data_IF_483750688025
#
_entry.id   IF_483750688025
#
_cell.length_a   1.000
_cell.length_b   1.000
_cell.length_c   1.000
_cell.angle_alpha   90.00
_cell.angle_beta   90.00
_cell.angle_gamma   90.00
#
_symmetry.space_group_name_H-M   'P 1'
#
loop_
_entity.id
_entity.type
_entity.pdbx_description
1 polymer ?
#
# COMPACT_ATOMS: atom_id res chain seq x y z
N UNK A 1 39.37 15.04 7.61
CA UNK A 1 38.43 15.65 8.47
C UNK A 1 37.47 14.20 8.85
N UNK A 2 37.38 14.43 10.18
CA UNK A 2 36.26 13.47 10.80
C UNK A 2 35.10 13.36 9.96
N UNK A 3 34.65 11.50 9.95
CA UNK A 3 33.30 11.64 9.19
C UNK A 3 32.34 12.33 10.02
N UNK A 4 31.44 13.40 9.48
CA UNK A 4 30.20 13.37 10.24
C UNK A 4 29.23 12.70 11.20
N UNK A 5 29.25 11.52 9.96
CA UNK A 5 28.20 10.38 10.26
C UNK A 5 28.40 9.23 10.82
N UNK A 6 29.89 9.40 11.50
CA UNK A 6 30.24 7.78 12.65
C UNK A 6 29.03 7.95 13.69
N UNK A 7 28.59 8.81 13.72
CA UNK A 7 27.44 8.40 14.93
C UNK A 7 26.23 7.10 14.64
N UNK A 8 26.02 7.48 13.19
CA UNK A 8 25.41 6.61 12.63
C UNK A 8 25.50 4.95 12.73
N UNK A 9 26.93 4.53 12.24
CA UNK A 9 27.23 3.49 12.27
C UNK A 9 27.76 3.13 13.82
N UNK A 10 27.98 3.54 14.72
CA UNK A 10 27.76 3.24 16.57
C UNK A 10 26.61 3.31 16.90
N UNK A 11 25.33 3.84 16.14
CA UNK A 11 23.65 3.62 16.55
C UNK A 11 23.41 2.19 16.10
N UNK A 12 23.91 1.93 14.89
CA UNK A 12 23.16 0.60 14.23
C UNK A 12 24.15 -0.29 15.02
N UNK A 13 25.27 -0.07 15.34
CA UNK A 13 26.29 -1.44 15.74
C UNK A 13 25.16 -1.70 17.05
N UNK A 14 24.99 -0.68 17.77
CA UNK A 14 23.86 -1.13 19.49
C UNK A 14 22.96 -1.52 18.90
N UNK A 15 22.17 -1.12 18.07
CA UNK A 15 20.88 -1.91 17.92
C UNK A 15 20.64 -3.37 17.31
N UNK A 16 21.66 -3.49 16.29
CA UNK A 16 22.18 -4.98 16.42
C UNK A 16 22.41 -5.68 17.30
N UNK A 17 23.79 -4.97 18.22
CA UNK A 17 24.27 -5.63 19.87
C UNK A 17 22.51 -6.46 20.45
N UNK A 18 21.86 -5.15 20.47
CA UNK A 18 20.52 -5.49 21.46
C UNK A 18 19.56 -5.87 20.48
N UNK A 19 19.74 -6.44 19.72
CA UNK A 19 18.37 -6.93 18.66
C UNK A 19 17.27 -6.48 18.44
N UNK A 20 17.48 -4.97 18.40
CA UNK A 20 16.42 -4.06 18.24
C UNK A 20 16.59 -3.89 16.26
N UNK A 21 17.33 -4.12 16.19
CA UNK A 21 17.68 -3.78 14.59
C UNK A 21 16.44 -4.56 13.58
N UNK A 22 15.22 -4.02 13.51
CA UNK A 22 13.95 -4.58 12.50
C UNK A 22 14.58 -4.48 10.82
N UNK A 23 14.13 -5.46 10.49
CA UNK A 23 14.66 -6.09 9.12
C UNK A 23 13.40 -5.81 7.93
N UNK A 24 13.28 -5.21 7.39
CA UNK A 24 11.87 -5.27 6.14
C UNK A 24 11.99 -6.23 5.71
N UNK A 25 11.10 -7.12 4.86
CA UNK A 25 10.93 -8.82 4.67
C UNK A 25 10.11 -8.49 3.13
N UNK A 26 10.27 -8.74 1.92
CA UNK A 26 9.37 -8.91 0.82
C UNK A 26 8.48 -10.28 1.66
N UNK A 27 7.25 -9.47 1.18
CA UNK A 27 6.42 -10.68 0.93
C UNK A 27 5.68 -10.85 -0.78
N UNK A 28 6.03 -11.97 -1.40
CA UNK A 28 5.72 -12.69 -2.12
C UNK A 28 4.23 -12.08 -2.75
N UNK A 29 3.60 -12.75 -3.78
CA UNK A 29 2.42 -12.81 -4.28
C UNK A 29 1.27 -11.61 -3.69
N UNK A 30 -0.12 -12.50 -3.64
CA UNK A 30 -1.07 -11.25 -3.58
C UNK A 30 -1.60 -11.52 -2.31
N UNK A 31 -2.08 -10.17 -1.99
CA UNK A 31 -2.54 -10.10 -0.04
C UNK A 31 -3.15 -11.40 0.09
N UNK A 32 -3.70 -11.74 1.38
CA UNK A 32 -4.59 -13.04 1.49
C UNK A 32 -4.04 -13.64 3.06
N UNK A 33 -4.47 -14.39 3.62
CA UNK A 33 -4.61 -14.90 4.72
C UNK A 33 -3.25 -16.02 5.06
N UNK A 34 -2.76 -16.21 3.44
CA UNK A 34 -1.65 -17.30 3.69
C UNK A 34 -0.62 -15.95 2.51
N UNK A 35 0.73 -16.29 3.18
CA UNK A 35 1.62 -15.77 2.07
C UNK A 35 2.98 -16.01 2.04
N UNK A 36 3.65 -15.72 1.05
CA UNK A 36 4.94 -16.55 0.78
C UNK A 36 5.95 -15.33 1.48
N UNK A 37 6.94 -15.91 2.36
CA UNK A 37 8.26 -15.04 2.82
C UNK A 37 8.77 -15.92 3.01
N UNK A 38 10.35 -15.60 2.35
CA UNK A 38 11.87 -15.91 2.05
C UNK A 38 11.52 -17.41 1.84
N UNK A 39 10.64 -18.00 0.54
CA UNK A 39 10.43 -19.06 -0.14
C UNK A 39 9.00 -20.20 1.06
N UNK A 40 9.16 -19.44 2.10
CA UNK A 40 7.87 -20.42 2.86
C UNK A 40 6.69 -19.64 3.65
N UNK A 41 5.71 -20.63 2.76
CA UNK A 41 4.08 -20.79 3.39
C UNK A 41 3.63 -20.24 4.90
N UNK A 42 3.06 -18.93 5.13
CA UNK A 42 2.95 -18.69 6.59
C UNK A 42 1.63 -17.97 6.48
N UNK A 43 1.12 -18.35 7.56
CA UNK A 43 -0.35 -17.11 8.08
C UNK A 43 -0.13 -16.04 8.76
N UNK A 44 -0.83 -15.19 7.79
CA UNK A 44 -0.54 -13.67 7.87
C UNK A 44 -1.57 -13.47 8.98
N UNK A 45 -1.27 -13.27 10.14
CA UNK A 45 -1.88 -12.37 11.47
C UNK A 45 -1.21 -10.74 11.32
N UNK A 46 -0.23 -10.04 10.96
CA UNK A 46 -0.09 -9.03 10.62
C UNK A 46 -0.58 -8.39 9.33
N UNK A 47 -1.65 -8.59 8.81
CA UNK A 47 -2.92 -8.15 7.83
C UNK A 47 -3.65 -6.88 8.42
N UNK A 48 -3.89 -5.71 7.93
CA UNK A 48 -4.85 -4.70 8.41
C UNK A 48 -6.27 -5.08 6.83
N UNK A 49 -6.27 -6.37 6.08
CA UNK A 49 -7.04 -6.57 5.53
C UNK A 49 -7.91 -7.20 5.54
N UNK A 50 -9.02 -6.81 6.85
CA UNK A 50 -10.07 -7.40 7.62
C UNK A 50 -11.15 -7.72 7.07
N UNK A 51 -11.35 -7.40 5.33
CA UNK A 51 -12.37 -7.81 4.99
C UNK A 51 -12.15 -8.49 3.86
N UNK A 52 -10.38 -8.45 3.18
CA UNK A 52 -10.04 -9.65 2.35
C UNK A 52 -9.72 -8.97 1.07
N UNK A 53 -10.66 -7.56 1.27
CA UNK A 53 -10.81 -6.76 0.08
C UNK A 53 -9.49 -6.74 -1.23
N UNK A 54 -8.25 -6.54 -0.27
CA UNK A 54 -7.04 -6.36 -1.18
C UNK A 54 -6.75 -7.29 -1.99
N UNK A 55 -7.08 -8.60 -2.11
CA UNK A 55 -7.17 -9.20 -3.54
C UNK A 55 -8.16 -9.39 -4.17
N UNK A 56 -9.31 -9.10 -3.87
CA UNK A 56 -10.82 -9.22 -4.24
C UNK A 56 -10.75 -9.45 -6.01
N UNK A 57 -10.94 -10.67 -6.29
CA UNK A 57 -11.03 -10.67 -7.99
C UNK A 57 -11.65 -9.47 -8.36
N UNK A 58 -13.11 -9.39 -8.31
CA UNK A 58 -14.13 -8.08 -8.78
C UNK A 58 -13.30 -6.86 -8.37
N UNK A 59 -12.34 -6.30 -7.09
CA UNK A 59 -12.11 -5.12 -7.49
C UNK A 59 -10.69 -5.09 -8.44
N UNK A 60 -9.65 -6.14 -8.53
CA UNK A 60 -8.60 -6.15 -9.32
C UNK A 60 -9.05 -5.98 -10.78
N UNK A 61 -10.55 -6.71 -10.92
CA UNK A 61 -10.99 -6.43 -12.58
C UNK A 61 -11.25 -5.26 -12.82
N UNK A 62 -11.50 -4.14 -11.87
CA UNK A 62 -12.01 -3.10 -11.93
C UNK A 62 -11.22 -1.80 -11.93
N UNK A 63 -10.02 -2.24 -10.85
CA UNK A 63 -8.81 -1.56 -11.08
C UNK A 63 -7.76 -1.62 -12.49
N UNK A 64 -8.20 -2.48 -12.88
CA UNK A 64 -7.79 -2.91 -14.30
C UNK A 64 -8.57 -2.15 -15.58
N UNK A 65 -9.69 -2.44 -15.60
CA UNK A 65 -10.28 -1.66 -16.37
C UNK A 65 -10.41 -0.25 -16.43
N UNK A 66 -10.45 0.40 -15.34
CA UNK A 66 -10.13 1.80 -15.01
C UNK A 66 -8.83 2.11 -15.23
N UNK A 67 -7.49 1.66 -15.20
CA UNK A 67 -6.47 1.68 -16.04
C UNK A 67 -5.85 1.27 -16.74
N UNK A 68 -6.96 0.71 -17.99
CA UNK A 68 -6.47 0.90 -19.36
C UNK A 68 -7.34 1.79 -19.85
N UNK A 69 -8.38 2.51 -19.32
CA UNK A 69 -9.70 3.80 -19.47
C UNK A 69 -8.68 5.24 -19.11
N UNK A 70 -8.41 5.16 -17.77
CA UNK A 70 -7.44 6.29 -17.46
C UNK A 70 -6.52 6.84 -17.70
N UNK A 71 -5.30 5.52 -17.50
CA UNK A 71 -3.95 5.16 -17.27
C UNK A 71 -3.77 5.27 -15.72
N UNK A 72 -2.37 5.47 -15.29
CA UNK A 72 -2.04 5.38 -13.98
C UNK A 72 -1.96 6.64 -12.73
N UNK A 73 -2.79 7.70 -13.47
CA UNK A 73 -2.90 8.85 -12.65
C UNK A 73 -3.47 9.99 -13.72
N UNK A 74 -4.09 10.94 -12.63
CA UNK A 74 -4.59 12.21 -12.98
C UNK A 74 -3.53 13.20 -13.50
N UNK A 75 -2.28 13.19 -13.67
CA UNK A 75 -1.09 14.53 -14.23
C UNK A 75 -1.60 15.76 -13.85
N UNK A 76 -2.65 16.46 -12.97
CA UNK A 76 -2.94 17.37 -12.38
C UNK A 76 -3.66 17.66 -11.39
N UNK A 77 -4.23 18.85 -11.28
CA UNK A 77 -5.34 19.15 -9.86
C UNK A 77 -6.41 18.60 -10.74
N UNK A 78 -7.17 18.45 -9.79
CA UNK A 78 -8.68 18.40 -10.18
C UNK A 78 -9.32 20.00 -10.94
N UNK A 79 -8.81 20.70 -9.92
CA UNK A 79 -9.46 22.05 -10.47
C UNK A 79 -9.56 22.59 -12.08
N UNK A 80 -7.90 21.81 -12.56
CA UNK A 80 -7.11 22.30 -14.09
C UNK A 80 -7.62 21.05 -15.21
N UNK A 81 -6.38 20.28 -15.11
CA UNK A 81 -6.59 18.61 -15.86
C UNK A 81 -6.76 17.41 -15.42
N UNK A 82 -7.09 17.68 -14.17
CA UNK A 82 -6.82 15.84 -13.45
C UNK A 82 -8.56 15.56 -12.81
N UNK A 83 -9.34 16.23 -13.20
CA UNK A 83 -10.46 15.64 -12.59
C UNK A 83 -11.12 14.47 -13.75
N UNK A 84 -11.66 13.33 -13.23
CA UNK A 84 -11.66 12.05 -13.88
C UNK A 84 -13.24 12.24 -13.54
N UNK A 85 -13.93 11.29 -14.27
CA UNK A 85 -15.77 10.31 -14.21
C UNK A 85 -15.50 10.05 -12.90
N UNK A 86 -14.41 9.11 -12.23
CA UNK A 86 -14.57 8.31 -11.57
C UNK A 86 -14.17 9.07 -10.02
N UNK A 87 -13.24 10.54 -9.87
CA UNK A 87 -13.74 11.16 -8.85
C UNK A 87 -15.34 11.28 -8.24
N UNK A 88 -16.01 11.58 -9.40
CA UNK A 88 -17.67 11.99 -8.91
C UNK A 88 -18.15 10.54 -8.77
N UNK A 89 -17.83 9.66 -9.14
CA UNK A 89 -18.85 8.47 -9.14
C UNK A 89 -18.40 7.94 -7.55
N UNK A 90 -17.32 8.09 -7.07
CA UNK A 90 -16.69 7.98 -5.93
C UNK A 90 -17.50 8.84 -4.73
N UNK A 91 -17.48 9.84 -4.87
CA UNK A 91 -18.00 10.91 -4.10
C UNK A 91 -19.63 10.54 -3.82
N UNK A 92 -20.08 10.55 -5.35
CA UNK A 92 -21.68 9.46 -5.13
C UNK A 92 -21.86 8.83 -4.43
N UNK A 93 -20.99 8.03 -4.94
CA UNK A 93 -21.03 6.22 -3.82
C UNK A 93 -21.14 6.97 -1.95
N UNK A 94 -20.17 7.59 -1.87
CA UNK A 94 -19.96 7.74 -0.15
C UNK A 94 -20.75 8.57 -0.03
N UNK A 95 -21.16 9.51 -0.45
CA UNK A 95 -22.58 10.68 -0.25
C UNK A 95 -23.89 9.60 -0.19
N UNK A 96 -23.82 8.60 -0.77
CA UNK A 96 -25.09 7.22 -1.00
C UNK A 96 -24.87 6.93 0.67
N UNK A 97 -23.89 6.24 0.96
CA UNK A 97 -23.23 5.01 1.76
C UNK A 97 -23.83 6.04 2.91
N UNK A 98 -23.20 7.18 3.28
CA UNK A 98 -23.59 8.02 4.32
C UNK A 98 -24.75 8.80 4.51
N UNK A 99 -25.28 8.93 3.76
CA UNK A 99 -27.14 9.55 3.73
C UNK A 99 -26.71 10.92 3.65
N UNK A 100 -25.72 11.43 2.99
CA UNK A 100 -25.14 12.92 2.71
C UNK A 100 -25.68 13.39 1.52
N UNK A 101 -25.27 14.81 1.09
CA UNK A 101 -25.38 14.99 -0.10
C UNK A 101 -23.95 15.73 -0.83
#
# INVERSE_FOLDING_TARGET
>A
MPDPYCWIEKSLKRMHQAIWYRRVQAIDGAAGPVVKMAGREMVNFASNDYLGLAGHPHLVEKAIAATQTYGTGSTGSRLLSGERPLHRDLENAIAQLKGTD
#
